data_IF_690276860150
#
_entry.id   IF_690276860150
#
_cell.length_a   1.000
_cell.length_b   1.000
_cell.length_c   1.000
_cell.angle_alpha   90.00
_cell.angle_beta   90.00
_cell.angle_gamma   90.00
#
_symmetry.space_group_name_H-M   'P 1'
#
loop_
_entity.id
_entity.type
_entity.pdbx_description
1 polymer ?
#
# COMPACT_ATOMS: atom_id res chain seq x y z
N UNK A 1 4.52 -14.28 -0.14
CA UNK A 1 4.35 -13.94 1.11
C UNK A 1 3.93 -11.67 0.31
N UNK A 2 2.88 -11.45 0.94
CA UNK A 2 1.79 -9.99 0.79
C UNK A 2 2.17 -9.49 1.54
N UNK A 3 2.50 -8.16 1.66
CA UNK A 3 3.02 -6.47 2.54
C UNK A 3 2.22 -5.61 1.89
N UNK A 4 2.36 -4.13 2.98
CA UNK A 4 2.38 -2.92 2.44
C UNK A 4 3.39 -2.46 2.43
N UNK A 5 3.18 -1.77 0.94
CA UNK A 5 4.42 -1.05 0.23
C UNK A 5 3.92 0.39 0.03
N UNK A 6 4.53 1.50 0.57
CA UNK A 6 4.28 2.93 0.82
C UNK A 6 5.44 3.19 -0.32
N UNK A 7 5.38 4.31 -1.04
CA UNK A 7 6.03 5.14 -1.81
C UNK A 7 5.89 6.77 -1.80
N UNK A 8 6.91 7.74 -2.03
CA UNK A 8 6.66 9.00 -2.04
C UNK A 8 6.53 9.01 -3.39
N UNK A 9 5.64 9.90 -3.93
CA UNK A 9 5.15 10.24 -5.03
C UNK A 9 5.87 11.86 -5.32
N UNK A 10 6.20 12.02 -6.86
CA UNK A 10 6.15 13.24 -7.36
C UNK A 10 5.91 14.27 -6.61
N UNK A 11 4.05 14.06 -6.77
CA UNK A 11 3.56 15.01 -6.12
C UNK A 11 3.16 15.22 -4.41
N UNK A 12 4.51 14.71 -3.68
CA UNK A 12 4.92 14.75 -2.08
C UNK A 12 3.58 14.17 -1.39
N UNK A 13 2.81 12.81 -2.17
CA UNK A 13 2.06 12.12 -1.34
C UNK A 13 2.20 11.05 -1.15
N UNK A 14 1.93 10.11 -0.15
CA UNK A 14 2.77 9.10 -0.27
C UNK A 14 1.47 7.33 -0.58
N UNK A 15 1.75 7.39 -1.47
CA UNK A 15 0.68 6.04 -2.09
C UNK A 15 1.10 4.53 -1.41
N UNK A 16 0.02 4.18 -0.89
CA UNK A 16 -0.44 2.99 -0.58
C UNK A 16 -0.49 1.97 -1.40
N UNK A 17 0.12 1.08 -1.33
CA UNK A 17 -0.06 -0.04 -2.40
C UNK A 17 0.02 -1.72 -1.22
N UNK A 18 -0.16 -2.52 -1.98
CA UNK A 18 -0.11 -4.05 -1.36
C UNK A 18 0.45 -4.56 -2.67
N UNK A 19 1.57 -5.58 -2.25
CA UNK A 19 2.42 -6.20 -2.76
C UNK A 19 2.73 -7.97 -2.80
N UNK A 20 3.01 -8.42 -3.19
CA UNK A 20 3.22 -9.68 -2.96
C UNK A 20 5.16 -10.09 -3.70
N UNK A 21 5.51 -11.04 -2.87
CA UNK A 21 6.97 -11.57 -3.14
C UNK A 21 5.95 -12.82 -3.92
N UNK A 22 6.84 -12.89 -5.36
CA UNK A 22 6.86 -14.03 -6.51
C UNK A 22 7.93 -14.06 -7.08
N UNK A 23 8.23 -15.77 -6.99
CA UNK A 23 9.19 -15.86 -8.10
C UNK A 23 10.53 -14.70 -8.19
N UNK A 24 11.03 -14.62 -6.65
CA UNK A 24 12.13 -13.60 -6.51
C UNK A 24 12.16 -12.46 -6.79
N UNK A 25 10.53 -11.53 -7.60
CA UNK A 25 10.46 -10.16 -7.55
C UNK A 25 9.12 -9.82 -6.56
N UNK A 26 9.03 -8.49 -6.34
CA UNK A 26 8.18 -8.12 -5.94
C UNK A 26 7.41 -7.41 -6.77
N UNK A 27 5.54 -7.53 -6.99
CA UNK A 27 4.74 -7.39 -8.09
C UNK A 27 3.56 -6.68 -6.70
N UNK A 28 2.88 -5.46 -7.66
CA UNK A 28 1.97 -4.93 -6.74
C UNK A 28 0.62 -6.04 -7.40
N UNK A 29 0.30 -5.99 -6.37
CA UNK A 29 -1.48 -6.83 -6.50
C UNK A 29 -2.51 -5.59 -6.19
N UNK A 30 -2.17 -4.75 -5.41
CA UNK A 30 -3.78 -3.54 -5.37
C UNK A 30 -3.16 -2.26 -4.86
N UNK A 31 -3.80 -0.85 -5.30
CA UNK A 31 -3.33 -0.29 -5.25
C UNK A 31 -4.56 0.52 -4.45
N UNK A 32 -4.32 0.96 -3.49
CA UNK A 32 -5.08 1.36 -2.07
C UNK A 32 -5.41 2.95 -2.11
N UNK A 33 -4.37 3.47 -2.40
CA UNK A 33 -4.93 5.28 -2.61
C UNK A 33 -2.81 5.81 -2.12
N UNK A 34 -3.86 7.67 -2.20
CA UNK A 34 -2.23 7.92 -2.08
C UNK A 34 -2.76 9.38 -0.70
N UNK A 35 -2.02 9.68 0.03
CA UNK A 35 -2.37 10.39 1.32
C UNK A 35 -1.16 11.98 1.19
N UNK A 36 -1.60 12.86 1.27
CA UNK A 36 -1.32 14.12 1.54
C UNK A 36 -0.96 14.48 2.93
N UNK A 37 -1.77 13.58 4.00
CA UNK A 37 -1.83 13.82 5.45
C UNK A 37 -1.72 12.45 6.21
N UNK A 38 -1.05 12.71 7.51
CA UNK A 38 -0.87 11.83 8.21
C UNK A 38 -2.35 10.27 8.75
N UNK A 39 -3.20 11.43 8.78
CA UNK A 39 -4.49 11.02 9.06
C UNK A 39 -5.17 10.11 7.48
N UNK A 40 -5.23 10.62 6.67
CA UNK A 40 -5.29 10.10 5.36
C UNK A 40 -4.63 8.64 5.08
N UNK A 41 -3.09 8.78 5.30
CA UNK A 41 -1.99 7.77 5.72
C UNK A 41 -2.51 6.67 6.52
N UNK A 42 -2.99 7.23 7.42
CA UNK A 42 -3.81 5.99 8.71
C UNK A 42 -4.74 5.23 8.40
N UNK A 43 -5.55 6.34 7.64
CA UNK A 43 -6.82 5.41 6.75
C UNK A 43 -6.63 4.64 6.03
N UNK A 44 -5.39 5.12 4.68
CA UNK A 44 -5.18 4.10 3.86
C UNK A 44 -4.69 2.40 4.37
N UNK A 45 -3.96 2.68 5.19
CA UNK A 45 -3.28 1.42 6.03
C UNK A 45 -4.15 0.55 6.72
N UNK A 46 -5.22 1.49 7.33
CA UNK A 46 -6.35 0.55 7.92
C UNK A 46 -6.36 -0.33 6.76
N UNK A 47 -6.90 0.23 5.87
CA UNK A 47 -7.68 -0.35 4.28
C UNK A 47 -6.94 -1.48 3.80
N UNK A 48 -5.36 -0.78 3.85
CA UNK A 48 -4.49 -1.99 3.28
C UNK A 48 -4.47 -3.03 4.22
N UNK A 49 -4.47 -3.28 5.55
CA UNK A 49 -4.62 -4.39 5.95
C UNK A 49 -5.67 -5.26 6.16
N UNK A 50 -6.76 -4.55 6.43
CA UNK A 50 -8.36 -5.47 5.84
C UNK A 50 -8.12 -5.85 4.58
N UNK A 51 -7.57 -5.54 3.61
CA UNK A 51 -7.46 -6.23 2.15
C UNK A 51 -6.67 -7.32 1.92
N UNK A 52 -5.57 -7.36 2.88
CA UNK A 52 -4.42 -8.66 3.23
C UNK A 52 -5.35 -9.41 4.30
N UNK A 53 -5.90 -9.13 4.99
CA UNK A 53 -6.77 -10.03 6.45
C UNK A 53 -7.78 -10.85 5.56
N UNK A 54 -8.35 -10.21 5.13
CA UNK A 54 -9.73 -10.28 3.69
C UNK A 54 -9.39 -11.91 2.78
N UNK A 55 -7.79 -11.95 2.12
CA UNK A 55 -7.27 -12.66 1.26
C UNK A 55 -6.66 -13.63 1.38
#
# INVERSE_FOLDING_TARGET
>A
MVFIRRVRTKSGATAVQVAEYSRGRQRIIKRIGSAHTEAELGVLLAHARGWIDDG
#
